data_IF_544759423226
#
_entry.id   IF_544759423226
#
_cell.length_a   1.000
_cell.length_b   1.000
_cell.length_c   1.000
_cell.angle_alpha   90.00
_cell.angle_beta   90.00
_cell.angle_gamma   90.00
#
_symmetry.space_group_name_H-M   'P 1'
#
loop_
_entity.id
_entity.type
_entity.pdbx_description
1 polymer ?
#
# COMPACT_ATOMS: atom_id res chain seq x y z
N UNK A 1 0.57 -24.32 7.22
CA UNK A 1 -0.77 -23.71 8.24
C UNK A 1 -0.69 -23.40 8.99
N UNK A 2 -1.55 -22.23 8.94
CA UNK A 2 -2.09 -21.57 10.25
C UNK A 2 -2.54 -20.05 9.54
N UNK A 3 -3.94 -20.79 9.45
CA UNK A 3 -4.52 -18.97 8.97
C UNK A 3 -4.97 -18.57 10.09
N UNK A 4 -4.25 -16.85 10.74
CA UNK A 4 -4.76 -16.11 11.81
C UNK A 4 -5.95 -15.44 11.22
N UNK A 5 -6.90 -15.52 11.92
CA UNK A 5 -8.47 -14.83 11.67
C UNK A 5 -7.98 -13.69 12.22
N UNK A 6 -8.12 -12.64 11.26
CA UNK A 6 -7.95 -10.86 12.06
C UNK A 6 -8.93 -10.73 12.70
N UNK A 7 -9.19 -10.81 13.72
CA UNK A 7 -10.13 -10.27 14.45
C UNK A 7 -9.66 -8.99 15.17
N UNK A 8 -10.83 -7.77 14.84
CA UNK A 8 -10.20 -6.61 15.71
C UNK A 8 -11.08 -6.28 16.86
N UNK A 9 -10.59 -5.72 18.10
CA UNK A 9 -11.30 -5.38 19.50
C UNK A 9 -12.64 -4.30 19.04
N UNK A 10 -13.19 -4.24 19.62
CA UNK A 10 -14.46 -3.18 19.59
C UNK A 10 -14.11 -2.48 19.90
N UNK A 11 -13.65 -0.95 19.95
CA UNK A 11 -14.23 0.59 20.36
C UNK A 11 -15.48 0.72 21.08
N UNK A 12 -15.26 1.09 22.43
CA UNK A 12 -16.02 1.33 23.44
C UNK A 12 -17.48 1.85 22.84
N UNK A 13 -18.80 1.63 22.64
CA UNK A 13 -20.37 2.40 22.38
C UNK A 13 -19.77 3.88 23.42
N UNK A 14 -19.60 4.92 23.23
CA UNK A 14 -20.03 6.05 24.57
C UNK A 14 -21.95 6.10 24.23
N UNK A 15 -22.49 5.78 25.55
CA UNK A 15 -23.91 5.76 26.02
C UNK A 15 -24.43 7.57 26.44
N UNK A 16 -25.27 8.11 25.51
CA UNK A 16 -25.48 9.26 26.10
C UNK A 16 -26.31 9.15 27.17
N UNK A 17 -26.32 9.79 28.32
CA UNK A 17 -26.96 10.06 29.39
C UNK A 17 -28.78 10.18 29.08
N UNK A 18 -29.40 9.70 30.47
CA UNK A 18 -30.91 9.87 30.57
C UNK A 18 -31.37 11.13 30.82
N UNK A 19 -32.05 11.72 30.13
CA UNK A 19 -33.07 12.55 30.58
C UNK A 19 -34.13 12.19 31.64
N UNK A 20 -34.39 13.57 32.39
CA UNK A 20 -35.09 13.21 33.60
C UNK A 20 -36.70 13.49 33.49
N UNK A 21 -37.32 12.30 34.12
CA UNK A 21 -38.90 12.06 33.84
C UNK A 21 -39.53 13.19 35.23
N UNK A 22 -40.34 13.82 34.55
CA UNK A 22 -40.79 15.15 35.87
C UNK A 22 -42.42 14.80 34.88
N UNK A 23 -43.63 13.92 35.78
CA UNK A 23 -44.88 13.42 35.42
C UNK A 23 -45.25 14.47 36.68
N UNK A 24 -46.55 14.97 36.41
CA UNK A 24 -47.57 15.37 36.48
C UNK A 24 -48.95 15.70 35.76
N UNK A 25 -49.83 14.95 36.01
CA UNK A 25 -51.36 14.50 36.45
C UNK A 25 -52.01 15.81 35.46
N UNK A 26 -53.10 15.29 34.02
CA UNK A 26 -54.27 14.57 33.73
C UNK A 26 -54.71 15.26 34.70
N UNK A 27 -55.86 16.42 34.02
CA UNK A 27 -57.11 15.63 33.61
C UNK A 27 -58.41 17.18 32.58
N UNK A 28 -58.11 16.35 31.13
CA UNK A 28 -59.59 16.65 30.46
C UNK A 28 -59.58 15.88 29.13
N UNK A 29 -60.44 15.18 28.98
CA UNK A 29 -61.06 14.33 28.10
C UNK A 29 -61.25 15.35 26.66
N UNK A 30 -60.31 14.84 26.18
CA UNK A 30 -60.35 14.90 24.61
C UNK A 30 -60.14 13.24 23.89
N UNK A 31 -61.06 12.32 23.94
CA UNK A 31 -60.76 11.31 23.04
C UNK A 31 -60.44 11.70 21.15
N UNK A 32 -59.06 11.78 21.37
CA UNK A 32 -58.38 11.89 20.09
C UNK A 32 -57.65 10.45 20.19
N UNK A 33 -58.60 9.31 20.04
CA UNK A 33 -57.90 8.13 19.57
C UNK A 33 -57.45 8.22 18.74
N UNK A 34 -55.52 8.05 18.64
CA UNK A 34 -54.67 8.35 18.03
C UNK A 34 -54.96 8.11 16.44
N UNK A 35 -55.54 8.56 15.54
CA UNK A 35 -55.72 8.13 14.05
C UNK A 35 -54.37 8.78 13.58
N UNK A 36 -53.19 8.85 14.05
CA UNK A 36 -51.88 8.43 13.09
C UNK A 36 -52.20 6.97 13.02
N UNK A 37 -52.16 6.47 11.92
CA UNK A 37 -52.10 5.51 11.43
C UNK A 37 -50.77 4.66 11.65
N UNK A 38 -50.37 3.69 12.36
CA UNK A 38 -49.27 3.09 12.32
C UNK A 38 -48.42 3.91 10.94
N UNK A 39 -47.38 4.76 11.53
CA UNK A 39 -46.92 5.05 10.22
C UNK A 39 -46.22 4.32 9.36
N UNK A 40 -46.56 3.64 8.29
CA UNK A 40 -45.79 2.51 7.84
C UNK A 40 -44.75 3.19 7.62
N UNK A 41 -43.71 2.07 8.15
CA UNK A 41 -41.80 2.40 7.75
C UNK A 41 -41.84 2.18 6.81
N UNK A 42 -41.74 3.49 5.83
CA UNK A 42 -40.98 3.71 4.65
C UNK A 42 -39.69 2.45 4.14
N UNK A 43 -40.15 1.80 3.78
CA UNK A 43 -38.84 0.20 3.62
C UNK A 43 -37.98 1.49 3.34
N UNK A 44 -36.71 0.81 3.57
CA UNK A 44 -35.28 1.83 3.84
C UNK A 44 -35.01 1.94 1.89
N UNK A 45 -35.76 1.35 1.26
CA UNK A 45 -35.38 1.59 -0.20
C UNK A 45 -36.40 2.86 -0.59
N UNK A 46 -37.64 2.70 -0.15
CA UNK A 46 -38.85 4.13 -0.19
C UNK A 46 -38.24 5.34 -0.19
N UNK A 47 -37.52 5.18 1.23
CA UNK A 47 -36.83 6.47 2.17
C UNK A 47 -35.39 6.92 0.96
N UNK A 48 -34.37 5.93 0.84
CA UNK A 48 -33.58 6.16 -0.25
C UNK A 48 -33.78 6.76 -1.63
N UNK A 49 -34.61 6.24 -2.01
CA UNK A 49 -35.18 6.75 -3.43
C UNK A 49 -35.74 7.41 -3.44
N UNK A 50 -36.55 8.36 -2.55
CA UNK A 50 -36.80 9.53 -2.39
C UNK A 50 -35.80 10.54 -1.78
N UNK A 51 -34.74 10.22 -1.28
CA UNK A 51 -33.44 11.23 -1.34
C UNK A 51 -33.01 10.70 -2.42
N UNK A 52 -32.61 10.23 -4.02
CA UNK A 52 -32.14 10.07 -4.79
C UNK A 52 -30.59 9.01 -4.31
N UNK A 53 -30.69 8.81 -2.71
CA UNK A 53 -29.13 7.92 -2.61
C UNK A 53 -29.37 6.66 -3.29
N UNK A 54 -28.59 5.95 -4.28
CA UNK A 54 -28.49 4.71 -4.34
C UNK A 54 -28.21 3.82 -3.23
N UNK A 55 -28.77 2.24 -3.22
CA UNK A 55 -28.57 1.91 -2.11
C UNK A 55 -27.49 1.11 -2.17
N UNK A 56 -26.10 1.20 -1.36
CA UNK A 56 -24.98 0.16 -1.08
C UNK A 56 -25.22 -0.74 -1.53
N UNK A 57 -24.21 -1.52 -2.47
CA UNK A 57 -24.48 -2.67 -2.60
C UNK A 57 -23.44 -3.87 -1.52
N UNK A 58 -24.25 -4.94 -1.46
CA UNK A 58 -23.85 -5.33 -0.65
C UNK A 58 -22.71 -6.04 -0.57
N UNK A 59 -21.87 -6.10 -1.83
CA UNK A 59 -20.15 -6.04 -1.78
C UNK A 59 -19.69 -5.01 -1.23
N UNK A 60 -20.25 -3.61 -1.24
CA UNK A 60 -19.71 -2.36 -0.42
C UNK A 60 -19.71 -2.28 1.00
N UNK A 61 -21.21 -2.88 1.48
CA UNK A 61 -20.98 -2.80 2.45
C UNK A 61 -20.44 -3.65 3.44
N UNK A 62 -20.14 -5.04 2.82
CA UNK A 62 -19.13 -6.17 3.39
C UNK A 62 -17.66 -5.66 3.02
N UNK A 63 -17.36 -4.80 2.36
CA UNK A 63 -16.19 -3.91 2.40
C UNK A 63 -15.38 -3.08 3.47
N UNK A 64 -16.55 -2.57 3.70
CA UNK A 64 -16.41 -1.44 4.78
C UNK A 64 -16.63 -2.12 6.36
N UNK A 65 -16.99 -3.51 6.50
CA UNK A 65 -17.13 -3.76 7.61
C UNK A 65 -15.97 -4.61 7.47
N UNK A 66 -15.15 -5.02 6.32
CA UNK A 66 -13.92 -5.89 6.62
C UNK A 66 -12.60 -5.28 6.93
N UNK A 67 -12.74 -3.65 6.82
CA UNK A 67 -12.18 -2.63 7.02
C UNK A 67 -11.92 -2.06 8.27
N UNK A 68 -13.29 -2.29 8.70
CA UNK A 68 -13.38 -1.66 10.61
C UNK A 68 -13.88 -0.07 10.29
N UNK A 69 -13.94 0.55 9.47
CA UNK A 69 -14.07 1.87 9.35
C UNK A 69 -15.66 2.37 8.77
N UNK A 70 -15.97 3.00 9.88
CA UNK A 70 -17.24 3.26 9.22
C UNK A 70 -17.08 4.99 8.08
N UNK A 71 -17.70 4.48 7.22
CA UNK A 71 -17.38 4.98 5.86
C UNK A 71 -18.66 5.61 5.55
N UNK A 72 -18.58 7.28 5.17
CA UNK A 72 -20.10 7.36 4.48
C UNK A 72 -20.15 6.08 3.05
N UNK A 73 -21.72 5.72 3.04
CA UNK A 73 -21.55 4.57 1.59
C UNK A 73 -20.90 5.22 0.21
N UNK A 74 -21.70 6.51 0.03
CA UNK A 74 -20.99 7.49 -1.19
C UNK A 74 -19.58 7.65 -1.44
N UNK A 75 -19.15 7.96 -0.06
CA UNK A 75 -17.65 7.82 -0.46
C UNK A 75 -16.98 6.35 -0.93
N UNK A 76 -16.86 5.48 -0.44
CA UNK A 76 -16.90 4.48 -0.33
C UNK A 76 -17.15 3.96 -2.03
N UNK A 77 -17.95 4.06 -2.41
CA UNK A 77 -18.60 4.52 -3.61
C UNK A 77 -17.80 4.90 -4.50
N UNK A 78 -17.24 6.15 -4.22
CA UNK A 78 -16.19 7.05 -5.01
C UNK A 78 -14.93 6.76 -5.40
N UNK A 79 -14.38 5.73 -3.63
CA UNK A 79 -13.36 5.05 -3.39
C UNK A 79 -12.91 4.06 -4.80
N UNK A 80 -14.21 3.43 -5.08
CA UNK A 80 -14.07 1.94 -5.76
C UNK A 80 -14.57 2.19 -7.23
N UNK A 81 -14.60 3.72 -7.37
CA UNK A 81 -15.05 4.35 -8.95
C UNK A 81 -13.74 4.51 -9.78
N UNK A 82 -13.31 3.96 -10.59
CA UNK A 82 -12.44 3.93 -11.42
C UNK A 82 -12.33 5.17 -12.28
N UNK A 83 -11.77 6.26 -13.00
CA UNK A 83 -11.65 7.15 -14.08
C UNK A 83 -12.43 6.61 -15.28
N UNK A 84 -11.91 5.47 -15.52
CA UNK A 84 -12.49 4.75 -16.78
C UNK A 84 -13.53 3.95 -17.20
N UNK A 85 -14.18 4.18 -15.85
CA UNK A 85 -15.86 3.45 -15.49
C UNK A 85 -16.77 4.04 -15.87
N UNK A 86 -17.15 3.67 -17.19
CA UNK A 86 -17.98 3.88 -18.03
C UNK A 86 -19.68 3.70 -17.44
N UNK A 87 -20.26 4.56 -17.30
CA UNK A 87 -21.58 4.04 -16.41
C UNK A 87 -22.63 5.40 -17.22
N UNK A 88 -23.75 4.98 -16.72
CA UNK A 88 -25.05 5.84 -17.41
C UNK A 88 -25.07 6.57 -17.03
N UNK A 89 -24.69 7.47 -15.48
CA UNK A 89 -24.49 8.15 -15.19
C UNK A 89 -23.14 8.69 -14.66
N UNK A 90 -23.23 10.28 -14.99
CA UNK A 90 -21.21 10.55 -14.53
C UNK A 90 -21.28 10.82 -12.70
N UNK A 91 -20.55 9.60 -12.45
CA UNK A 91 -20.54 9.71 -10.91
C UNK A 91 -19.35 10.25 -10.86
N UNK A 92 -18.61 10.58 -9.39
CA UNK A 92 -17.72 11.18 -8.85
C UNK A 92 -16.36 9.96 -8.56
N UNK A 93 -15.65 10.25 -9.35
CA UNK A 93 -14.04 8.93 -9.79
C UNK A 93 -13.20 9.55 -8.43
N UNK A 94 -12.54 8.13 -8.17
CA UNK A 94 -11.40 8.47 -7.51
C UNK A 94 -9.81 9.20 -7.83
N UNK A 95 -9.87 9.77 -8.78
CA UNK A 95 -8.71 10.54 -9.22
C UNK A 95 -8.18 11.29 -8.54
N UNK A 96 -9.12 12.31 -7.22
CA UNK A 96 -8.43 12.92 -6.60
C UNK A 96 -7.69 12.67 -5.43
N UNK A 97 -8.73 11.55 -4.78
CA UNK A 97 -8.43 11.12 -4.15
C UNK A 97 -7.23 9.81 -3.71
N UNK A 98 -7.29 8.96 -4.88
CA UNK A 98 -5.87 8.86 -5.50
C UNK A 98 -4.60 9.80 -5.23
N UNK A 99 -4.64 10.70 -5.86
CA UNK A 99 -3.54 11.89 -5.97
C UNK A 99 -3.18 12.32 -4.18
N UNK A 100 -4.61 12.57 -3.62
CA UNK A 100 -3.90 12.64 -2.18
C UNK A 100 -3.38 11.63 -1.22
N UNK A 101 -3.74 10.25 -1.33
CA UNK A 101 -3.54 8.96 -1.07
C UNK A 101 -2.09 8.81 -1.28
N UNK A 102 -1.44 8.89 -2.93
CA UNK A 102 0.05 8.86 -2.89
C UNK A 102 1.17 9.33 -2.78
N UNK A 103 0.55 10.54 -2.21
CA UNK A 103 1.59 11.69 -1.02
C UNK A 103 1.18 11.59 0.13
N UNK A 104 0.46 11.32 0.32
CA UNK A 104 0.61 10.97 1.96
C UNK A 104 0.99 9.41 2.58
N UNK A 105 1.14 8.32 1.40
CA UNK A 105 1.86 7.30 1.51
C UNK A 105 3.00 7.63 1.31
N UNK A 106 3.51 8.60 0.10
CA UNK A 106 5.09 8.86 0.03
C UNK A 106 5.64 9.52 0.98
N UNK A 107 4.54 10.44 1.82
CA UNK A 107 5.25 11.38 3.09
C UNK A 107 5.83 9.88 4.34
N UNK A 108 4.64 9.30 4.41
CA UNK A 108 4.83 8.46 5.88
C UNK A 108 5.72 7.63 5.68
N UNK A 109 5.79 6.45 4.55
CA UNK A 109 6.57 5.59 3.97
C UNK A 109 8.38 6.29 3.83
N UNK A 110 8.61 7.35 3.71
CA UNK A 110 9.62 8.48 3.07
C UNK A 110 10.32 8.07 5.12
N UNK A 111 9.50 8.98 5.74
CA UNK A 111 9.23 9.49 7.18
C UNK A 111 9.98 8.11 7.75
N UNK A 112 9.63 6.71 7.36
CA UNK A 112 9.51 5.35 7.82
C UNK A 112 10.99 4.72 7.46
N UNK A 113 11.24 4.82 5.85
CA UNK A 113 12.54 4.31 5.52
C UNK A 113 13.77 5.35 5.84
N UNK A 114 13.35 6.73 6.57
CA UNK A 114 14.90 7.27 6.56
C UNK A 114 14.84 6.91 8.41
N UNK A 115 14.06 6.75 8.32
CA UNK A 115 14.20 6.47 10.17
C UNK A 115 15.04 5.03 10.67
N UNK A 116 13.87 4.50 9.82
CA UNK A 116 15.05 2.79 9.95
C UNK A 116 16.17 2.16 8.84
N UNK A 117 16.95 3.31 8.12
CA UNK A 117 18.01 3.15 7.04
C UNK A 117 18.48 4.50 7.18
N UNK A 118 19.32 4.75 8.01
CA UNK A 118 19.80 6.30 7.72
C UNK A 118 20.94 6.39 7.19
N UNK A 119 21.42 5.59 6.68
CA UNK A 119 22.52 5.17 5.96
C UNK A 119 22.19 4.78 4.41
N UNK A 120 21.04 4.54 4.11
CA UNK A 120 21.00 3.86 2.41
C UNK A 120 20.84 5.37 1.68
N UNK A 121 21.68 5.03 0.60
CA UNK A 121 21.84 6.16 -0.26
C UNK A 121 20.47 6.62 -0.99
N UNK A 122 20.95 7.74 -1.18
CA UNK A 122 19.64 8.51 -2.12
C UNK A 122 19.23 7.99 -2.75
N UNK A 123 19.97 7.34 -4.38
CA UNK A 123 19.66 6.83 -5.23
C UNK A 123 18.81 5.61 -5.54
N UNK A 124 19.08 4.36 -3.86
CA UNK A 124 18.20 3.77 -3.79
C UNK A 124 17.29 3.66 -2.99
N UNK A 125 16.71 4.90 -2.45
CA UNK A 125 15.65 5.56 -1.56
C UNK A 125 14.49 5.48 -2.27
N UNK A 126 14.51 5.56 -3.72
CA UNK A 126 13.66 5.74 -4.67
C UNK A 126 12.61 4.32 -4.42
N UNK A 127 14.11 2.92 -4.87
CA UNK A 127 13.46 1.77 -4.76
C UNK A 127 13.14 1.00 -3.99
N UNK A 128 13.52 1.38 -2.59
CA UNK A 128 12.73 1.27 -1.09
C UNK A 128 11.91 1.53 -1.22
N UNK A 129 11.35 2.47 -1.17
CA UNK A 129 10.18 3.37 -1.52
C UNK A 129 8.97 2.40 -2.24
N UNK A 130 9.38 2.78 -3.36
CA UNK A 130 8.69 1.78 -4.54
C UNK A 130 8.15 0.04 -4.12
N UNK A 131 9.35 -0.13 -3.43
CA UNK A 131 9.23 -1.64 -3.05
C UNK A 131 8.04 -1.63 -1.68
N UNK A 132 7.49 -0.57 -1.30
CA UNK A 132 6.50 -0.86 -0.27
C UNK A 132 5.32 0.27 -0.31
N UNK A 133 5.09 1.04 -1.60
CA UNK A 133 4.02 1.81 -2.09
C UNK A 133 4.24 1.42 -3.56
N UNK A 134 4.77 0.91 -3.93
CA UNK A 134 4.67 0.37 -5.82
C UNK A 134 3.01 0.14 -6.27
N UNK A 135 2.63 0.13 -7.14
CA UNK A 135 1.60 -0.30 -7.37
C UNK A 135 1.10 -2.04 -7.46
N UNK A 136 1.99 -2.91 -7.40
CA UNK A 136 1.58 -4.68 -7.26
C UNK A 136 1.67 -4.67 -5.93
N UNK A 137 2.40 -3.46 -4.99
CA UNK A 137 2.58 -4.17 -3.56
C UNK A 137 0.82 -3.58 -3.24
N UNK A 138 -0.13 -2.08 -3.62
CA UNK A 138 -0.80 -2.20 -3.41
C UNK A 138 -2.05 -2.63 -4.11
N UNK A 139 -1.51 -3.38 -4.99
CA UNK A 139 -2.34 -4.27 -5.46
C UNK A 139 -2.62 -5.58 -5.23
N UNK A 140 -1.32 -6.46 -4.33
CA UNK A 140 -1.62 -7.08 -3.26
C UNK A 140 -2.26 -6.96 -2.14
N UNK A 141 -1.93 -5.94 -1.42
CA UNK A 141 -3.09 -5.37 -0.38
C UNK A 141 -4.51 -5.35 -0.72
N UNK A 142 -4.84 -4.62 -1.99
CA UNK A 142 -6.43 -4.60 -2.07
C UNK A 142 -6.87 -5.97 -2.70
N UNK A 143 -5.90 -7.02 -3.16
CA UNK A 143 -6.52 -8.36 -2.83
C UNK A 143 -6.73 -9.33 -2.02
N UNK A 144 -6.19 -8.87 -0.96
CA UNK A 144 -6.15 -9.16 0.83
C UNK A 144 -7.34 -9.10 0.96
N UNK A 145 -7.55 -7.34 1.28
CA UNK A 145 -8.74 -6.67 1.87
C UNK A 145 -9.98 -7.05 0.58
N UNK A 146 -9.74 -7.76 -0.69
CA UNK A 146 -10.93 -8.33 -1.63
C UNK A 146 -11.21 -6.97 -2.14
N UNK A 147 -10.59 -5.67 -2.40
CA UNK A 147 -11.26 -4.92 -3.32
C UNK A 147 -11.53 -5.30 -4.57
N UNK A 148 -10.61 -6.03 -5.17
CA UNK A 148 -11.08 -6.40 -7.03
C UNK A 148 -12.34 -6.71 -7.21
N UNK A 149 -13.26 -7.40 -5.91
CA UNK A 149 -14.58 -7.49 -6.59
C UNK A 149 -15.33 -6.56 -6.28
N UNK A 150 -14.97 -5.56 -6.12
CA UNK A 150 -15.93 -4.28 -5.92
C UNK A 150 -15.63 -3.10 -6.88
N UNK A 151 -14.26 -3.07 -7.29
CA UNK A 151 -13.50 -2.08 -8.45
C UNK A 151 -14.96 -1.63 -9.18
N UNK A 152 -15.12 -0.68 -9.54
CA UNK A 152 -16.05 -0.20 -11.18
C UNK A 152 -14.52 0.19 -11.57
N UNK A 153 -14.75 -0.52 -13.23
CA UNK A 153 -13.11 0.08 -14.17
C UNK A 153 -13.96 -0.91 -15.20
N UNK A 154 -13.73 0.07 -16.63
CA UNK A 154 -14.58 -0.45 -17.72
C UNK A 154 -12.93 -1.01 -18.23
N UNK A 155 -12.51 -2.38 -19.01
CA UNK A 155 -11.24 -2.57 -19.58
C UNK A 155 -11.38 -2.13 -20.84
N UNK A 156 -10.78 -1.32 -21.30
CA UNK A 156 -10.16 -0.53 -22.57
C UNK A 156 -10.15 -1.90 -23.34
N UNK A 157 -11.04 -2.09 -24.39
CA UNK A 157 -11.07 -3.09 -25.41
C UNK A 157 -10.11 -2.53 -26.26
N UNK A 158 -8.57 -3.19 -26.55
CA UNK A 158 -8.16 -3.03 -27.80
C UNK A 158 -9.42 -3.01 -29.03
N UNK A 159 -8.76 -1.54 -29.63
CA UNK A 159 -10.08 -1.60 -30.77
C UNK A 159 -9.77 -2.10 -31.61
N UNK A 160 -10.18 -2.84 -31.63
CA UNK A 160 -10.20 -3.85 -33.82
C UNK A 160 -11.03 -2.66 -34.44
N UNK A 161 -10.48 -2.40 -35.62
CA UNK A 161 -10.51 -1.35 -36.39
C UNK A 161 -11.75 -1.53 -37.00
N UNK A 162 -13.12 -1.45 -36.48
CA UNK A 162 -14.34 -1.34 -37.37
C UNK A 162 -14.45 0.08 -37.80
N UNK A 163 -14.67 0.31 -39.37
CA UNK A 163 -14.49 1.80 -39.60
C UNK A 163 -15.84 2.51 -39.41
N UNK A 164 -16.63 2.20 -38.96
CA UNK A 164 -17.88 3.05 -39.22
C UNK A 164 -18.36 3.27 -37.95
N UNK A 165 -18.16 3.00 -36.89
CA UNK A 165 -18.24 3.37 -35.31
C UNK A 165 -17.38 4.14 -34.56
N UNK A 166 -16.61 5.69 -34.75
CA UNK A 166 -16.42 6.48 -34.35
C UNK A 166 -16.84 6.66 -33.09
N UNK A 167 -16.87 5.73 -32.10
CA UNK A 167 -16.75 6.18 -30.77
C UNK A 167 -15.66 6.35 -30.28
N UNK A 168 -15.36 7.63 -30.00
CA UNK A 168 -13.59 7.78 -29.68
C UNK A 168 -13.42 7.29 -28.17
N UNK A 169 -13.55 6.06 -28.01
CA UNK A 169 -11.99 5.96 -26.69
C UNK A 169 -11.69 6.62 -26.96
N UNK A 170 -11.61 7.88 -26.16
CA UNK A 170 -10.61 8.86 -25.86
C UNK A 170 -9.57 7.87 -24.34
N UNK A 171 -9.23 7.09 -24.39
CA UNK A 171 -8.12 6.61 -23.72
C UNK A 171 -6.99 7.54 -23.99
N UNK A 172 -6.67 9.09 -23.18
CA UNK A 172 -5.87 10.02 -23.40
C UNK A 172 -4.47 9.14 -23.93
N UNK A 173 -4.26 9.53 -24.72
CA UNK A 173 -2.53 9.64 -25.35
C UNK A 173 -1.62 10.22 -24.41
N UNK A 174 -1.41 9.98 -23.43
CA UNK A 174 -0.36 10.48 -22.41
C UNK A 174 1.12 9.28 -22.42
N UNK A 175 1.89 9.66 -23.54
CA UNK A 175 3.07 8.39 -23.66
C UNK A 175 3.80 7.62 -21.98
N UNK A 176 4.07 6.45 -22.16
CA UNK A 176 4.47 5.69 -21.08
C UNK A 176 3.61 5.18 -19.93
N UNK A 177 3.29 3.70 -20.22
CA UNK A 177 3.38 2.64 -19.73
C UNK A 177 2.16 2.83 -18.57
N UNK A 178 0.99 2.47 -18.71
CA UNK A 178 0.38 1.79 -17.76
C UNK A 178 -0.96 0.84 -18.81
N UNK A 179 -0.89 -0.26 -18.75
CA UNK A 179 -1.68 -0.96 -19.51
C UNK A 179 -2.39 -1.21 -17.96
N UNK A 180 -3.75 -0.78 -18.66
CA UNK A 180 -4.69 -0.80 -17.47
C UNK A 180 -4.94 -2.02 -16.95
N UNK A 181 -4.41 -2.38 -15.94
CA UNK A 181 -4.45 -4.03 -15.78
C UNK A 181 -5.94 -3.82 -14.37
N UNK A 182 -6.44 -5.69 -14.00
CA UNK A 182 -7.17 -4.77 -12.68
C UNK A 182 -6.21 -4.72 -11.80
N UNK A 183 -5.24 -5.30 -11.54
CA UNK A 183 -4.01 -4.78 -10.82
C UNK A 183 -3.59 -3.25 -10.42
N UNK A 184 -3.19 -2.66 -11.63
CA UNK A 184 -3.03 -1.20 -11.31
C UNK A 184 -4.40 -0.70 -10.83
N UNK A 185 -5.38 -0.84 -11.53
CA UNK A 185 -6.94 -0.29 -10.93
C UNK A 185 -7.33 -0.51 -9.53
N UNK A 186 -6.82 -1.33 -9.07
CA UNK A 186 -7.09 -2.29 -7.80
C UNK A 186 -6.03 -1.33 -6.83
N UNK A 187 -4.71 -1.62 -6.91
CA UNK A 187 -3.48 -0.21 -6.87
C UNK A 187 -4.08 0.96 -6.49
N UNK A 188 -4.63 1.66 -7.53
CA UNK A 188 -4.80 2.86 -7.38
C UNK A 188 -6.57 3.08 -6.43
N UNK A 189 -7.39 2.31 -6.38
CA UNK A 189 -8.44 1.80 -5.37
C UNK A 189 -7.82 2.21 -3.89
N UNK A 190 -6.61 1.47 -3.45
CA UNK A 190 -6.11 1.42 -2.56
C UNK A 190 -5.41 2.82 -2.22
N UNK A 191 -5.01 3.50 -2.57
CA UNK A 191 -4.25 4.64 -2.76
C UNK A 191 -5.58 5.67 -2.28
N UNK A 192 -6.66 5.72 -3.15
CA UNK A 192 -7.94 6.44 -2.81
C UNK A 192 -8.68 5.63 -1.36
N UNK A 193 -8.60 4.82 -1.38
CA UNK A 193 -8.72 4.44 0.41
C UNK A 193 -8.04 5.26 1.36
N UNK A 194 -7.12 5.33 1.47
CA UNK A 194 -5.94 6.32 2.00
C UNK A 194 -5.87 7.67 2.30
N UNK A 195 -6.08 7.93 0.79
CA UNK A 195 -6.49 9.61 0.88
C UNK A 195 -7.68 10.16 1.45
N UNK A 196 -9.06 8.98 1.20
CA UNK A 196 -10.46 9.41 1.98
C UNK A 196 -10.25 9.35 3.37
N UNK A 197 -9.43 8.16 3.62
CA UNK A 197 -9.08 7.89 5.31
C UNK A 197 -8.29 8.81 5.83
N UNK A 198 -7.28 9.75 5.65
CA UNK A 198 -6.72 11.11 5.37
C UNK A 198 -7.66 12.56 5.34
N UNK A 199 -8.80 12.47 4.48
CA UNK A 199 -9.91 13.43 4.59
C UNK A 199 -10.49 13.70 5.43
N UNK A 200 -11.33 12.29 5.83
CA UNK A 200 -12.58 12.02 6.85
C UNK A 200 -12.01 11.89 8.68
N UNK A 201 -10.33 11.51 8.46
CA UNK A 201 -10.32 11.53 10.01
C UNK A 201 -8.52 11.67 10.07
N UNK A 202 -8.21 12.58 9.38
CA UNK A 202 -6.88 13.00 9.39
C UNK A 202 -5.75 12.34 9.18
N UNK A 203 -4.82 12.92 9.58
CA UNK A 203 -3.49 12.54 9.76
C UNK A 203 -3.13 11.45 10.39
N UNK A 204 -3.49 11.43 11.77
CA UNK A 204 -3.13 10.04 12.47
C UNK A 204 -3.34 9.05 12.42
N UNK A 205 -4.97 9.17 11.76
CA UNK A 205 -5.67 8.04 11.51
C UNK A 205 -5.31 6.90 10.33
N UNK A 206 -4.74 7.51 9.47
CA UNK A 206 -4.03 7.48 8.40
C UNK A 206 -3.09 6.90 8.48
N UNK A 207 -1.99 7.60 9.55
CA UNK A 207 -0.54 6.76 9.37
C UNK A 207 -0.94 5.61 10.24
N UNK A 208 -1.29 5.63 11.15
CA UNK A 208 -1.95 4.50 12.15
C UNK A 208 -2.05 3.28 11.31
N UNK A 209 -3.10 3.37 10.27
CA UNK A 209 -3.59 2.58 9.10
C UNK A 209 -2.48 2.22 8.35
N UNK A 210 -1.84 3.04 7.60
CA UNK A 210 -0.45 3.03 6.84
C UNK A 210 0.52 1.88 7.80
N UNK A 211 0.88 2.18 8.68
CA UNK A 211 1.92 1.35 9.83
C UNK A 211 0.83 -0.23 9.31
N UNK A 212 -0.03 0.06 9.99
CA UNK A 212 -0.21 -1.45 10.57
C UNK A 212 -0.50 -2.94 8.94
N UNK A 213 -0.89 -1.87 8.10
CA UNK A 213 -1.19 -2.78 6.89
C UNK A 213 0.12 -3.08 5.67
N UNK A 214 0.80 -1.33 5.83
CA UNK A 214 2.12 -1.76 4.84
C UNK A 214 3.00 -1.72 5.18
N UNK A 215 3.38 -1.20 6.49
CA UNK A 215 4.59 -1.14 7.20
C UNK A 215 5.30 -2.28 8.02
N UNK A 216 3.82 -2.92 8.37
CA UNK A 216 4.35 -4.35 9.13
C UNK A 216 4.52 -5.38 8.01
N UNK A 217 4.80 -5.36 6.81
CA UNK A 217 5.05 -6.58 5.46
C UNK A 217 6.66 -6.34 5.87
N UNK A 218 7.53 -7.50 6.09
CA UNK A 218 8.81 -7.51 5.59
C UNK A 218 9.06 -7.40 4.31
N UNK A 219 9.97 -6.54 4.33
CA UNK A 219 10.36 -6.29 3.39
C UNK A 219 12.02 -6.49 2.96
N UNK A 220 12.27 -7.09 2.19
CA UNK A 220 13.91 -7.43 1.87
C UNK A 220 14.37 -6.35 1.35
N UNK A 221 15.19 -5.50 1.92
CA UNK A 221 15.50 -4.21 1.17
C UNK A 221 17.07 -4.04 0.55
N UNK A 222 17.28 -5.64 0.67
CA UNK A 222 18.74 -6.07 0.15
C UNK A 222 18.87 -6.46 -1.34
N UNK A 223 17.44 -6.70 -1.66
CA UNK A 223 17.00 -7.22 -2.68
C UNK A 223 16.69 -6.29 -4.20
N UNK A 224 16.25 -4.98 -3.41
CA UNK A 224 16.51 -4.07 -3.90
C UNK A 224 16.86 -2.83 -3.87
N UNK A 225 18.30 -2.98 -3.37
CA UNK A 225 19.07 -1.97 -3.23
C UNK A 225 19.97 -2.24 -4.80
N UNK A 226 20.48 -1.52 -5.96
CA UNK A 226 21.44 -1.59 -6.59
C UNK A 226 22.40 -0.59 -6.82
N UNK A 227 23.46 -1.21 -6.82
CA UNK A 227 25.00 -0.72 -7.14
C UNK A 227 25.57 -0.81 -7.71
N UNK A 228 25.76 0.77 -8.45
CA UNK A 228 26.89 0.50 -9.98
C UNK A 228 28.08 0.84 -9.53
N UNK A 229 28.93 -0.26 -9.50
CA UNK A 229 30.21 -0.25 -9.40
C UNK A 229 30.79 -0.43 -8.08
N UNK A 230 30.34 -1.71 -7.56
CA UNK A 230 30.20 -1.92 -6.02
C UNK A 230 31.56 -2.06 -5.65
N UNK A 231 32.57 -2.26 -6.10
CA UNK A 231 33.81 -2.33 -5.76
C UNK A 231 34.84 -0.93 -5.51
N UNK A 232 34.41 -0.08 -6.43
CA UNK A 232 34.51 1.20 -6.30
C UNK A 232 33.86 2.15 -5.37
N UNK A 233 32.88 1.84 -5.06
CA UNK A 233 32.05 2.22 -3.91
C UNK A 233 32.43 1.87 -2.68
N UNK A 234 32.89 0.90 -2.72
CA UNK A 234 33.77 0.32 -1.14
C UNK A 234 34.72 1.12 -0.53
N UNK A 235 35.68 0.87 -1.88
CA UNK A 235 36.89 1.94 -1.94
C UNK A 235 36.96 3.22 -1.16
N UNK A 236 35.51 4.44 -2.02
CA UNK A 236 35.57 5.30 -1.61
C UNK A 236 34.83 4.92 -0.07
N UNK A 237 33.54 4.19 0.35
CA UNK A 237 33.14 4.24 1.73
C UNK A 237 34.73 3.89 2.35
N UNK A 238 35.54 3.24 2.40
CA UNK A 238 36.37 2.97 3.34
C UNK A 238 37.26 3.90 3.35
N UNK A 239 37.53 5.33 2.08
CA UNK A 239 38.62 6.00 2.16
C UNK A 239 37.53 7.06 3.32
N UNK A 240 36.26 7.25 3.15
CA UNK A 240 35.49 8.30 3.93
C UNK A 240 35.42 7.89 5.14
N UNK A 241 35.40 6.56 5.94
CA UNK A 241 35.72 6.07 6.99
C UNK A 241 36.77 6.55 7.93
N UNK A 242 37.93 6.30 6.84
CA UNK A 242 39.34 6.97 6.96
C UNK A 242 39.86 5.22 7.60
N UNK A 243 39.54 4.32 6.96
CA UNK A 243 39.98 2.63 6.50
C UNK A 243 40.97 2.37 6.10
N UNK A 244 41.67 1.54 5.86
CA UNK A 244 42.22 0.65 4.99
C UNK A 244 41.65 0.29 3.89
N UNK A 245 42.33 0.08 2.90
CA UNK A 245 41.56 0.20 1.97
C UNK A 245 41.59 -1.28 1.51
N UNK A 246 40.11 -1.71 1.05
CA UNK A 246 39.45 -2.97 0.87
C UNK A 246 40.11 -4.14 0.43
N UNK A 247 40.43 -5.25 0.58
CA UNK A 247 41.79 -6.07 0.06
C UNK A 247 40.74 -7.66 -0.29
N UNK A 248 40.44 -8.40 -1.14
CA UNK A 248 40.21 -9.84 -1.48
C UNK A 248 41.36 -10.68 -1.09
N UNK A 249 40.49 -11.79 -0.37
CA UNK A 249 41.38 -12.61 0.13
C UNK A 249 41.25 -13.72 0.11
N UNK A 250 41.31 -15.00 -0.91
CA UNK A 250 41.26 -16.60 -0.32
C UNK A 250 41.00 -17.45 0.71
N UNK A 251 39.80 -17.41 1.37
CA UNK A 251 39.97 -18.27 2.26
C UNK A 251 39.39 -19.48 2.53
N UNK A 252 38.82 -20.05 1.28
CA UNK A 252 39.19 -21.71 1.07
C UNK A 252 38.50 -21.86 -0.46
N UNK A 253 39.05 -23.04 -0.35
CA UNK A 253 38.86 -23.48 -2.17
C UNK A 253 38.37 -24.94 -2.11
N UNK A 254 37.59 -25.48 -2.70
CA UNK A 254 37.35 -26.61 -3.32
C UNK A 254 36.93 -27.19 -4.84
N UNK A 255 37.56 -28.09 -5.25
CA UNK A 255 37.45 -28.80 -6.86
C UNK A 255 37.66 -27.53 -7.85
N UNK A 256 39.01 -26.90 -7.91
CA UNK A 256 39.51 -25.69 -8.77
C UNK A 256 39.32 -26.55 -10.23
N UNK A 257 39.61 -27.32 -10.44
CA UNK A 257 39.57 -28.27 -11.90
C UNK A 257 38.08 -29.16 -11.60
N UNK A 258 37.63 -28.74 -11.32
CA UNK A 258 35.83 -29.41 -11.42
C UNK A 258 35.34 -28.53 -11.94
N UNK A 259 33.93 -29.83 -12.53
CA UNK A 259 32.82 -28.41 -13.11
C UNK A 259 32.06 -27.47 -12.46
N UNK A 260 32.38 -27.63 -11.32
CA UNK A 260 31.62 -26.95 -10.16
C UNK A 260 32.94 -26.40 -8.93
N UNK A 261 33.90 -25.81 -8.74
CA UNK A 261 34.27 -25.33 -8.16
C UNK A 261 33.82 -24.54 -7.11
N UNK A 262 34.32 -24.64 -6.06
CA UNK A 262 34.06 -24.10 -5.07
C UNK A 262 34.82 -22.56 -3.93
N UNK A 263 34.40 -21.10 -4.62
CA UNK A 263 35.85 -20.32 -3.71
C UNK A 263 34.98 -20.04 -2.55
N UNK A 264 35.64 -19.41 -1.59
CA UNK A 264 35.16 -18.87 -0.41
C UNK A 264 36.31 -17.94 -0.50
N UNK A 265 35.68 -16.40 -0.26
CA UNK A 265 36.11 -15.21 -0.31
C UNK A 265 35.77 -14.13 0.47
N UNK A 266 36.75 -13.89 1.03
CA UNK A 266 36.34 -12.62 1.92
C UNK A 266 36.75 -11.39 1.46
N UNK A 267 36.55 -10.88 2.12
CA UNK A 267 37.13 -8.99 1.72
C UNK A 267 37.11 -8.18 3.19
N UNK A 268 38.84 -7.93 3.10
CA UNK A 268 39.11 -7.08 4.44
C UNK A 268 39.53 -5.99 4.29
N UNK A 269 39.59 -5.41 5.76
CA UNK A 269 39.78 -3.78 5.47
C UNK A 269 41.13 -3.94 6.65
N UNK A 270 42.21 -4.32 6.29
CA UNK A 270 43.85 -4.67 7.45
C UNK A 270 43.20 -6.34 7.27
N UNK A 271 43.34 -5.95 8.92
CA UNK A 271 42.74 -7.23 9.52
C UNK A 271 41.58 -8.05 9.83
N UNK A 272 40.46 -6.59 9.57
CA UNK A 272 39.21 -7.04 10.08
C UNK A 272 37.99 -7.89 8.41
N UNK A 273 37.47 -8.83 8.76
CA UNK A 273 36.83 -9.51 8.03
C UNK A 273 35.94 -8.61 7.62
N UNK A 274 35.29 -7.65 6.11
CA UNK A 274 33.96 -6.91 5.99
C UNK A 274 33.04 -7.42 5.55
N UNK A 275 33.15 -9.14 5.39
CA UNK A 275 32.41 -10.00 4.81
C UNK A 275 32.88 -11.13 4.13
N UNK A 276 31.87 -12.19 3.76
CA UNK A 276 32.44 -13.26 2.81
C UNK A 276 31.50 -14.01 1.52
N UNK A 277 31.92 -14.49 0.89
CA UNK A 277 31.00 -15.25 -0.10
C UNK A 277 31.46 -16.75 -0.64
N UNK A 278 30.65 -17.57 -0.66
CA UNK A 278 30.95 -18.87 -1.84
C UNK A 278 30.85 -18.31 -2.84
N UNK A 279 31.40 -18.42 -4.02
CA UNK A 279 31.06 -18.47 -5.20
C UNK A 279 31.51 -19.52 -6.30
N UNK A 280 31.44 -19.92 -7.43
CA UNK A 280 31.54 -20.37 -8.21
C UNK A 280 32.44 -20.37 -9.41
N UNK A 281 32.74 -18.90 -9.43
CA UNK A 281 33.40 -18.35 -10.17
C UNK A 281 34.06 -17.34 -10.03
N UNK A 282 35.58 -17.59 -10.25
CA UNK A 282 36.69 -16.17 -9.58
C UNK A 282 36.51 -14.79 -10.39
N UNK A 283 35.50 -15.35 -11.66
CA UNK A 283 35.79 -13.64 -12.52
C UNK A 283 34.55 -12.51 -11.97
N UNK A 284 33.99 -13.18 -11.70
CA UNK A 284 32.30 -12.91 -11.13
C UNK A 284 31.99 -12.08 -9.83
N UNK A 285 33.02 -11.73 -9.23
CA UNK A 285 34.04 -11.73 -8.43
C UNK A 285 33.38 -10.69 -7.05
N UNK A 286 33.00 -9.59 -8.22
CA UNK A 286 33.53 -8.27 -7.29
C UNK A 286 31.64 -7.77 -7.48
N UNK A 287 30.66 -8.02 -8.16
CA UNK A 287 29.64 -7.04 -8.23
C UNK A 287 28.47 -7.59 -7.28
N UNK A 288 28.26 -8.74 -7.36
CA UNK A 288 26.65 -8.93 -6.25
C UNK A 288 27.41 -9.17 -4.64
N UNK A 289 28.72 -9.72 -4.65
CA UNK A 289 29.05 -9.19 -2.97
C UNK A 289 29.59 -7.80 -2.33
N UNK A 290 29.93 -7.04 -3.15
CA UNK A 290 30.38 -6.27 -2.72
C UNK A 290 28.94 -5.33 -2.33
N UNK A 291 27.79 -5.57 -3.63
CA UNK A 291 26.42 -4.82 -3.22
C UNK A 291 25.95 -5.67 -1.71
N UNK A 292 26.32 -6.95 -1.38
CA UNK A 292 26.16 -7.47 -0.21
C UNK A 292 26.73 -6.75 0.97
N UNK A 293 28.31 -6.77 0.58
CA UNK A 293 29.00 -6.00 2.05
C UNK A 293 28.52 -4.53 1.93
N UNK A 294 28.27 -3.88 1.17
CA UNK A 294 27.58 -2.42 1.54
C UNK A 294 26.62 -2.68 1.80
N UNK A 295 25.61 -3.59 1.52
CA UNK A 295 24.29 -3.38 2.34
C UNK A 295 24.08 -3.78 3.75
N UNK A 296 25.12 -4.47 4.14
CA UNK A 296 25.43 -4.97 5.56
C UNK A 296 25.59 -3.97 6.88
N UNK A 297 26.75 -3.26 5.49
CA UNK A 297 27.65 -2.08 6.63
C UNK A 297 26.24 -0.95 6.71
N UNK A 298 25.79 -0.79 5.75
CA UNK A 298 24.50 0.13 5.94
C UNK A 298 23.44 -0.26 7.32
N UNK A 299 23.90 -1.99 7.08
CA UNK A 299 22.61 -2.50 8.38
C UNK A 299 23.43 -2.37 9.90
N UNK A 300 24.69 -2.73 9.55
CA UNK A 300 25.37 -2.88 10.99
C UNK A 300 25.78 -1.26 11.59
N UNK A 301 25.66 -0.27 11.10
CA UNK A 301 26.03 0.67 11.84
C UNK A 301 24.71 1.65 12.30
N UNK A 302 23.32 0.56 11.83
CA UNK A 302 22.29 0.52 11.84
C UNK A 302 21.60 0.53 13.63
N UNK A 303 22.67 -0.81 14.16
CA UNK A 303 22.80 -1.26 15.27
C UNK A 303 23.30 -0.27 16.80
N UNK A 304 22.15 0.03 17.51
CA UNK A 304 22.69 0.72 18.68
C UNK A 304 23.70 0.21 19.39
N UNK A 305 24.73 0.39 19.38
CA UNK A 305 25.72 -0.05 20.56
C UNK A 305 25.11 -0.04 21.84
#
# INVERSE_FOLDING_TARGET
MLRRTFALPPLARLTPPPLPCTATNLTSLALLHTTHPWQERRSRKQVLAAIGAKEPTPALVALGARLGLPFNPELLRQIVTHHSFVGEVEEPNNRRLEYLGKRVLSLYVSEYVHIKYPFLPKENFSQVLAGYIGNATLANLGREVGMQHVVRWTEPTRIVHDPERTLTIACSQTAAEDQLTQSAVVGKAMASLIGALYRERGPESAKRFVHMHILSRELNVRDLIEIHNPKRYLTWLMRRQNRKEPESRLLSETGRTSVSPVFVVGVFSGEEKLGEVCLLVLDMMTYLFLTFIVCTEIHQVSAPR
#
